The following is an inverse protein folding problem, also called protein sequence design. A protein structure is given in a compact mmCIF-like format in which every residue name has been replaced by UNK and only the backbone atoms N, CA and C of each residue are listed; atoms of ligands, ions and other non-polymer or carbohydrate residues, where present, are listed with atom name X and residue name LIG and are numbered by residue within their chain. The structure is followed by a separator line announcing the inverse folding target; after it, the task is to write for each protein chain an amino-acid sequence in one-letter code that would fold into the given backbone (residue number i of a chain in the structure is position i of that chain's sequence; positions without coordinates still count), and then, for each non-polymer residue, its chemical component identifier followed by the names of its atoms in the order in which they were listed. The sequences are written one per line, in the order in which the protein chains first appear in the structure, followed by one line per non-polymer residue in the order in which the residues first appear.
data_IF_274078713400
#
_entry.id   IF_274078713400
#
_cell.length_a   1.000
_cell.length_b   1.000
_cell.length_c   1.000
_cell.angle_alpha   90.00
_cell.angle_beta   90.00
_cell.angle_gamma   90.00
#
_symmetry.space_group_name_H-M   'P 1'
#
loop_
_entity.id
_entity.type
_entity.pdbx_description
1 polymer ?
#
# COMPACT_ATOMS: atom_id res chain seq x y z
N UNK A 1 -2.08 2.46 11.79
CA UNK A 1 -2.62 1.18 10.60
C UNK A 1 -1.99 1.34 9.67
N UNK A 2 -2.13 2.41 8.69
CA UNK A 2 -1.96 2.49 7.13
C UNK A 2 -0.16 2.47 7.40
N UNK A 3 0.27 2.82 7.94
CA UNK A 3 2.00 2.86 7.82
C UNK A 3 2.37 1.48 7.71
N UNK A 4 1.93 1.11 8.82
CA UNK A 4 2.34 -0.51 9.00
C UNK A 4 1.95 -1.55 8.30
N UNK A 5 0.65 -1.35 7.76
CA UNK A 5 0.31 -2.22 6.42
C UNK A 5 1.43 -1.86 4.96
N UNK A 6 1.43 -0.67 4.89
CA UNK A 6 2.56 -0.34 3.87
C UNK A 6 3.98 -1.36 4.01
N UNK A 7 4.31 -0.97 5.60
CA UNK A 7 5.81 -1.35 5.65
C UNK A 7 5.79 -3.48 5.88
N UNK A 8 4.26 -3.58 6.19
CA UNK A 8 4.51 -5.53 5.98
C UNK A 8 4.60 -5.83 4.31
N UNK A 9 3.60 -5.03 3.84
CA UNK A 9 3.34 -5.32 2.05
C UNK A 9 4.64 -5.38 1.56
N UNK A 10 5.87 -4.10 2.08
CA UNK A 10 6.94 -3.81 1.09
C UNK A 10 8.07 -4.89 2.03
N UNK A 11 8.05 -5.48 2.46
CA UNK A 11 8.76 -6.67 3.50
C UNK A 11 8.01 -7.59 2.81
N UNK A 12 6.35 -8.74 2.62
CA UNK A 12 6.35 -9.24 1.90
C UNK A 12 6.56 -9.43 0.51
N UNK A 13 6.26 -8.34 -0.18
CA UNK A 13 5.98 -8.30 -1.50
C UNK A 13 7.69 -8.20 -1.72
N UNK A 14 8.44 -8.04 -1.06
CA UNK A 14 9.67 -7.14 -1.40
C UNK A 14 10.47 -6.42 -2.18
N UNK A 15 9.29 -5.13 -2.00
CA UNK A 15 9.15 -4.55 -3.01
C UNK A 15 9.56 -3.09 -1.88
N UNK A 16 9.57 -1.81 -2.96
CA UNK A 16 9.51 -0.69 -2.70
C UNK A 16 8.43 0.00 -3.19
N UNK A 17 7.58 0.70 -2.79
CA UNK A 17 6.28 1.32 -3.08
C UNK A 17 6.22 2.72 -3.53
N UNK A 18 7.29 3.29 -2.64
CA UNK A 18 8.11 4.65 -3.26
C UNK A 18 8.35 5.08 -4.31
N UNK A 19 9.62 3.84 -4.82
CA UNK A 19 10.14 3.47 -5.71
C UNK A 19 8.70 3.19 -7.18
N UNK A 20 8.20 2.32 -6.65
CA UNK A 20 7.06 2.51 -7.65
C UNK A 20 5.80 3.50 -8.18
N UNK A 21 5.75 4.29 -7.19
CA UNK A 21 4.94 5.65 -7.25
C UNK A 21 5.68 6.49 -7.84
N UNK A 22 7.10 7.02 -7.77
CA UNK A 22 8.23 7.47 -8.72
C UNK A 22 8.11 7.03 -9.83
N UNK A 23 7.87 5.64 -10.40
CA UNK A 23 8.00 4.80 -12.11
C UNK A 23 6.79 5.31 -12.56
N UNK A 24 5.52 5.12 -11.32
CA UNK A 24 3.88 5.72 -12.03
C UNK A 24 4.21 7.43 -12.74
N UNK A 25 4.19 7.74 -11.41
CA UNK A 25 4.48 9.20 -11.95
C UNK A 25 5.20 9.18 -13.10
N UNK A 26 6.28 9.08 -13.17
CA UNK A 26 7.18 9.64 -14.81
C UNK A 26 6.77 8.90 -15.29
N UNK A 27 6.10 7.57 -16.07
CA UNK A 27 5.22 7.32 -16.55
C UNK A 27 4.01 7.91 -17.16
N UNK A 28 3.29 8.73 -16.14
CA UNK A 28 2.09 9.44 -16.68
C UNK A 28 2.48 10.64 -16.98
N UNK A 29 4.07 11.40 -16.54
CA UNK A 29 4.18 12.29 -17.25
C UNK A 29 4.89 12.43 -18.77
N UNK A 30 5.51 11.17 -18.87
CA UNK A 30 5.48 10.64 -20.04
C UNK A 30 4.46 10.67 -21.59
N UNK A 31 3.37 10.05 -20.83
CA UNK A 31 2.04 10.37 -21.25
C UNK A 31 1.19 11.75 -21.55
N UNK A 32 1.80 12.42 -21.29
CA UNK A 32 1.13 13.91 -21.11
C UNK A 32 0.27 13.98 -20.32
N UNK A 33 -0.17 13.16 -19.31
CA UNK A 33 -0.77 13.64 -18.02
C UNK A 33 -0.38 15.06 -16.82
N UNK A 34 -1.28 15.71 -16.59
CA UNK A 34 -0.64 16.99 -16.14
C UNK A 34 -0.13 16.95 -14.73
N UNK A 35 0.36 17.51 -14.39
CA UNK A 35 1.27 17.54 -12.85
C UNK A 35 0.17 17.52 -11.69
N UNK A 36 -0.93 18.15 -12.10
CA UNK A 36 -1.92 18.20 -10.80
C UNK A 36 -2.42 17.04 -10.44
N UNK A 37 -2.44 16.06 -11.72
CA UNK A 37 -3.22 14.67 -11.70
C UNK A 37 -1.85 14.17 -11.32
N UNK A 38 -0.90 13.61 -11.88
CA UNK A 38 0.46 13.41 -11.45
C UNK A 38 0.60 13.31 -9.87
N UNK A 39 0.47 14.54 -9.31
CA UNK A 39 0.70 14.78 -7.91
C UNK A 39 -0.46 14.54 -6.54
N UNK A 40 -1.82 13.66 -7.43
CA UNK A 40 -2.74 13.33 -6.77
C UNK A 40 -2.43 11.46 -7.03
N UNK A 41 -1.36 11.44 -7.59
CA UNK A 41 -1.35 9.48 -7.22
C UNK A 41 -0.64 9.30 -5.98
N UNK A 42 -1.39 8.11 -5.38
CA UNK A 42 -0.64 7.74 -3.86
C UNK A 42 -0.14 5.75 -3.88
N UNK A 43 0.20 5.90 -2.93
CA UNK A 43 1.00 4.44 -3.02
C UNK A 43 -0.30 3.17 -2.92
N UNK A 44 -1.78 3.88 -2.70
CA UNK A 44 -2.57 2.84 -3.02
C UNK A 44 -2.97 2.70 -4.19
N UNK A 45 -2.96 3.47 -5.36
CA UNK A 45 -3.15 3.64 -6.66
C UNK A 45 -1.72 2.60 -7.09
N UNK A 46 -0.60 2.43 -7.02
CA UNK A 46 0.39 1.59 -7.49
C UNK A 46 0.04 0.31 -6.82
N UNK A 47 -0.67 -0.10 -5.74
CA UNK A 47 -1.38 -1.37 -5.19
C UNK A 47 -2.32 -1.86 -6.04
N UNK A 48 -3.34 -1.25 -5.92
CA UNK A 48 -4.73 -1.14 -7.05
C UNK A 48 -4.41 -1.86 -8.24
N UNK A 49 -3.26 -1.02 -8.90
CA UNK A 49 -2.92 -1.62 -10.06
C UNK A 49 -2.30 -3.04 -10.26
N UNK A 50 -1.70 -3.19 -9.45
CA UNK A 50 -0.94 -4.51 -9.47
C UNK A 50 -2.03 -5.38 -8.50
N UNK A 51 -2.23 -6.97 -9.46
CA UNK A 51 -3.30 -7.82 -8.71
C UNK A 51 -2.70 -8.58 -7.97
N UNK A 52 -1.32 -8.68 -7.76
CA UNK A 52 -0.05 -9.41 -6.32
C UNK A 52 0.02 -8.62 -5.57
N UNK A 53 0.08 -7.21 -5.56
CA UNK A 53 0.02 -5.72 -4.46
C UNK A 53 -0.93 -6.45 -3.70
N UNK A 54 -2.08 -6.04 -4.76
CA UNK A 54 -3.28 -6.24 -4.04
C UNK A 54 -3.91 -7.28 -3.10
N UNK A 55 -3.41 -8.14 -3.81
CA UNK A 55 -3.91 -9.71 -3.02
C UNK A 55 -3.33 -9.56 -1.52
N UNK A 56 -1.93 -9.48 -1.69
CA UNK A 56 -0.86 -9.79 -0.39
C UNK A 56 -1.68 -8.17 0.44
N UNK A 57 -1.71 -7.09 0.09
CA UNK A 57 -2.08 -5.80 0.78
C UNK A 57 -3.58 -6.40 1.62
N UNK A 58 -4.59 -6.98 0.90
CA UNK A 58 -5.33 -7.23 1.42
C UNK A 58 -5.46 -8.27 2.39
N UNK A 59 -4.39 -9.20 2.31
CA UNK A 59 -3.90 -10.46 2.98
C UNK A 59 -3.69 -9.33 4.78
N UNK A 60 -2.36 -8.36 4.96
CA UNK A 60 -1.99 -7.48 5.53
C UNK A 60 -3.00 -6.74 6.27
N UNK A 61 -3.82 -6.52 5.80
CA UNK A 61 -4.48 -5.58 6.22
C UNK A 61 -6.04 -6.50 7.39
N UNK A 62 -6.71 -7.43 6.31
CA UNK A 62 -6.98 -8.49 7.21
C UNK A 62 -6.62 -8.86 8.51
N UNK A 63 -5.02 -9.66 8.26
CA UNK A 63 -4.34 -9.73 9.89
C UNK A 63 -4.22 -8.47 10.89
N UNK A 64 -3.82 -7.59 10.13
CA UNK A 64 -3.97 -6.15 11.06
C UNK A 64 -5.11 -5.91 11.79
N UNK A 65 -6.63 -6.11 11.12
CA UNK A 65 -7.66 -6.03 11.49
C UNK A 65 -8.06 -7.28 12.83
N UNK A 66 -7.34 -8.41 12.83
CA UNK A 66 -7.87 -9.38 13.59
C UNK A 66 -6.62 -9.23 14.66
N UNK A 67 -5.46 -8.94 14.32
CA UNK A 67 -4.57 -8.51 15.71
C UNK A 67 -4.98 -7.72 16.59
N UNK A 68 -5.63 -6.38 15.70
CA UNK A 68 -6.40 -5.44 16.71
C UNK A 68 -7.43 -5.70 18.24
N UNK A 69 -7.98 -7.01 17.36
CA UNK A 69 -9.39 -7.60 18.34
C UNK A 69 -8.92 -8.23 19.35
N UNK A 70 -7.44 -8.83 18.77
CA UNK A 70 -6.83 -9.61 20.05
C UNK A 70 -6.28 -9.16 20.63
N UNK A 71 -5.74 -8.44 20.63
CA UNK A 71 -4.76 -6.49 21.54
C UNK A 71 -5.84 -6.49 22.52
N UNK A 72 -7.26 -6.36 22.33
CA UNK A 72 -8.36 -5.75 22.81
C UNK A 72 -9.09 -6.70 24.18
N UNK A 73 -8.70 -7.93 23.66
CA UNK A 73 -9.15 -9.01 24.34
C UNK A 73 -8.34 -9.32 25.72
N UNK A 74 -7.27 -9.14 25.28
CA UNK A 74 -6.37 -9.58 26.25
C UNK A 74 -5.69 -8.22 27.04
N UNK A 75 -6.04 -7.35 26.91
CA UNK A 75 -5.96 -6.14 27.60
C UNK A 75 -7.55 -5.81 28.49
N UNK A 76 -8.48 -7.23 28.79
CA UNK A 76 -9.37 -7.52 29.72
C UNK A 76 -8.88 -8.27 30.75
N UNK A 77 -8.17 -8.79 29.82
CA UNK A 77 -7.35 -10.29 31.63
C UNK A 77 -6.24 -9.96 32.00
#
# INVERSE_FOLDING_TARGET
MILESYRRLEERARCRLSRRLENKRNGHLEKGVSREEVNKLTKMDVIIDDAILTEIYLTVVKEMGFQSKVDEVQSVI
#
